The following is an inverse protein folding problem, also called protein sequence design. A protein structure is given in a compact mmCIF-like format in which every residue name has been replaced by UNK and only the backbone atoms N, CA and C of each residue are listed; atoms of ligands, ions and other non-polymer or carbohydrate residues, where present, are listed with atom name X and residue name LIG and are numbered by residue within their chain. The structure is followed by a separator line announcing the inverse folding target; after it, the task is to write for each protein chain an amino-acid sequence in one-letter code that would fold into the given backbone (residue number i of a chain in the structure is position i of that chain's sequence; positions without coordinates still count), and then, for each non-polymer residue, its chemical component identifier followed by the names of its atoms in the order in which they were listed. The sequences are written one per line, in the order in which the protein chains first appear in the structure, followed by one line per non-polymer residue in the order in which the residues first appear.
data_IF_678228535873
#
_entry.id   IF_678228535873
#
_cell.length_a   1.000
_cell.length_b   1.000
_cell.length_c   1.000
_cell.angle_alpha   90.00
_cell.angle_beta   90.00
_cell.angle_gamma   90.00
#
_symmetry.space_group_name_H-M   'P 1'
#
loop_
_entity.id
_entity.type
_entity.pdbx_description
1 polymer ?
#
# COMPACT_ATOMS: atom_id res chain seq x y z
N UNK A 1 21.88 -33.77 -33.45
CA UNK A 1 21.49 -32.81 -33.16
C UNK A 1 20.75 -32.89 -32.00
N UNK A 2 20.66 -32.35 -30.70
CA UNK A 2 20.10 -32.71 -29.06
C UNK A 2 19.62 -31.44 -28.80
N UNK A 3 18.74 -31.29 -28.27
CA UNK A 3 17.71 -30.16 -28.26
C UNK A 3 18.15 -29.55 -26.78
N UNK A 4 18.42 -27.76 -26.68
CA UNK A 4 18.27 -26.95 -25.76
C UNK A 4 17.54 -26.77 -24.88
N UNK A 5 17.94 -27.11 -23.25
CA UNK A 5 18.03 -27.43 -22.47
C UNK A 5 17.98 -26.06 -22.11
N UNK A 6 16.54 -25.10 -22.56
CA UNK A 6 16.38 -23.58 -21.94
C UNK A 6 15.43 -23.79 -20.97
N UNK A 7 15.36 -24.32 -20.17
CA UNK A 7 14.95 -24.21 -18.31
C UNK A 7 15.90 -23.05 -17.70
N UNK A 8 15.52 -22.37 -17.14
CA UNK A 8 16.34 -21.32 -16.01
C UNK A 8 16.75 -22.33 -14.93
N UNK A 9 17.37 -22.97 -14.63
CA UNK A 9 17.54 -23.68 -13.44
C UNK A 9 17.72 -23.03 -12.36
N UNK A 10 17.69 -21.29 -12.03
CA UNK A 10 17.61 -20.61 -11.35
C UNK A 10 15.87 -19.93 -11.28
N UNK A 11 14.95 -20.78 -11.19
CA UNK A 11 13.42 -20.46 -11.08
C UNK A 11 13.39 -19.03 -9.93
N UNK A 12 13.05 -18.06 -10.25
CA UNK A 12 12.60 -16.99 -8.64
C UNK A 12 12.00 -17.99 -7.69
N UNK A 13 11.23 -18.74 -7.85
CA UNK A 13 10.83 -19.90 -6.56
C UNK A 13 11.42 -20.49 -5.92
N UNK A 14 12.62 -21.08 -6.38
CA UNK A 14 14.09 -21.71 -6.12
C UNK A 14 14.71 -20.62 -5.16
N UNK A 15 15.16 -19.62 -5.49
CA UNK A 15 15.71 -18.61 -4.98
C UNK A 15 15.44 -17.96 -3.66
N UNK A 16 13.84 -17.99 -3.77
CA UNK A 16 12.74 -18.07 -2.55
C UNK A 16 13.31 -19.03 -1.66
N UNK A 17 12.94 -19.67 -2.15
CA UNK A 17 12.82 -21.06 -1.08
C UNK A 17 13.92 -21.45 -0.32
N UNK A 18 15.20 -21.04 -1.20
CA UNK A 18 16.60 -21.29 -0.60
C UNK A 18 16.70 -20.10 0.12
N UNK A 19 17.10 -19.01 0.29
CA UNK A 19 16.49 -17.77 0.85
C UNK A 19 15.97 -18.14 2.25
N UNK A 20 14.80 -18.77 2.27
CA UNK A 20 13.84 -19.08 3.97
C UNK A 20 14.43 -19.90 4.64
N UNK A 21 14.94 -21.19 3.87
CA UNK A 21 15.72 -21.90 4.44
C UNK A 21 17.54 -20.99 6.04
N UNK A 22 17.99 -20.59 4.52
CA UNK A 22 19.17 -20.25 5.32
C UNK A 22 18.51 -18.92 6.32
N UNK A 23 18.16 -18.13 6.36
CA UNK A 23 16.44 -17.50 7.44
C UNK A 23 16.71 -18.23 8.56
N UNK A 24 16.14 -19.66 8.66
CA UNK A 24 15.60 -20.55 9.32
C UNK A 24 17.07 -21.33 10.17
N UNK A 25 18.14 -21.22 9.48
CA UNK A 25 19.37 -21.89 9.78
C UNK A 25 20.19 -20.41 10.54
N UNK A 26 19.86 -19.21 10.53
CA UNK A 26 20.59 -18.33 10.83
C UNK A 26 19.99 -17.67 12.70
N UNK A 27 18.39 -18.35 12.68
CA UNK A 27 17.96 -18.48 13.80
C UNK A 27 18.74 -19.25 15.07
N UNK A 28 19.72 -20.27 14.74
CA UNK A 28 19.84 -20.91 15.75
C UNK A 28 21.03 -20.33 16.60
N UNK A 29 21.34 -19.32 16.42
CA UNK A 29 22.03 -18.62 17.05
C UNK A 29 22.04 -16.95 17.37
N UNK A 30 21.15 -16.61 18.47
CA UNK A 30 20.75 -15.85 19.53
C UNK A 30 19.81 -16.27 20.27
N UNK A 31 19.70 -16.56 21.13
CA UNK A 31 18.35 -16.46 22.29
C UNK A 31 17.78 -15.27 22.48
N UNK A 32 16.50 -15.10 22.55
CA UNK A 32 16.10 -14.44 23.90
C UNK A 32 14.93 -13.76 23.56
N UNK A 33 13.58 -14.60 24.11
CA UNK A 33 12.39 -14.29 23.12
C UNK A 33 11.47 -13.10 23.75
N UNK A 34 9.99 -13.61 22.80
CA UNK A 34 9.07 -12.61 23.64
C UNK A 34 8.20 -13.31 23.07
N UNK A 35 6.97 -13.51 24.02
CA UNK A 35 5.47 -14.32 23.80
C UNK A 35 4.89 -13.56 23.06
N UNK A 36 4.02 -13.99 21.59
CA UNK A 36 3.07 -13.47 21.62
C UNK A 36 1.44 -13.64 21.67
N UNK A 37 0.99 -13.02 22.57
CA UNK A 37 -0.42 -13.21 22.85
C UNK A 37 -1.00 -11.89 21.77
N UNK A 38 -2.03 -12.39 21.03
CA UNK A 38 -2.74 -11.50 20.50
C UNK A 38 -3.83 -10.91 21.67
N UNK A 39 -3.48 -8.85 21.97
CA UNK A 39 -4.32 -8.69 22.45
C UNK A 39 -5.47 -7.49 22.07
N UNK A 40 -6.49 -7.84 21.73
CA UNK A 40 -7.48 -6.84 21.41
C UNK A 40 -7.18 -5.87 21.99
N UNK A 41 -6.21 -4.67 21.44
CA UNK A 41 -6.75 -3.32 21.83
C UNK A 41 -7.33 -2.28 20.41
N UNK A 42 -8.73 -2.32 20.98
CA UNK A 42 -9.57 -0.83 20.53
C UNK A 42 -8.59 0.46 19.89
N UNK A 43 -8.59 0.82 18.86
CA UNK A 43 -7.65 1.70 17.98
C UNK A 43 -8.26 3.53 18.75
N UNK A 44 -8.06 3.33 19.99
CA UNK A 44 -8.18 4.88 20.96
C UNK A 44 -7.20 5.91 20.02
N UNK A 45 -7.42 6.61 19.12
CA UNK A 45 -6.44 7.48 17.96
C UNK A 45 -6.71 8.97 19.36
N UNK A 46 -5.73 9.09 19.98
CA UNK A 46 -5.94 10.47 20.62
C UNK A 46 -6.19 11.76 19.67
N UNK A 47 -7.29 12.59 19.80
CA UNK A 47 -7.50 13.58 19.28
C UNK A 47 -6.52 14.69 19.88
N UNK A 48 -5.00 14.81 19.05
CA UNK A 48 -4.34 15.98 20.45
C UNK A 48 -4.50 17.54 19.28
N UNK A 49 -5.41 17.73 19.92
CA UNK A 49 -6.05 19.24 20.31
C UNK A 49 -4.93 19.96 20.17
N UNK A 50 -3.81 20.49 19.58
CA UNK A 50 -2.87 21.76 19.72
C UNK A 50 -2.47 22.38 18.73
N UNK A 51 -3.28 23.32 17.58
CA UNK A 51 -2.36 24.51 17.30
C UNK A 51 -3.54 24.94 16.19
N UNK A 52 -3.74 26.28 16.28
CA UNK A 52 -5.10 27.02 15.51
C UNK A 52 -4.06 27.67 14.01
N UNK A 53 -3.33 27.41 13.50
CA UNK A 53 -3.19 27.82 12.12
C UNK A 53 -2.58 26.22 11.33
N UNK A 54 -3.59 25.44 10.75
CA UNK A 54 -3.04 24.46 9.83
C UNK A 54 -1.46 24.60 9.21
N UNK A 55 -0.88 23.79 9.50
CA UNK A 55 0.72 23.71 8.59
C UNK A 55 0.50 23.20 6.83
N UNK A 56 0.79 23.93 6.20
CA UNK A 56 0.56 23.89 4.72
C UNK A 56 0.74 22.23 3.89
N UNK A 57 1.14 21.21 4.75
CA UNK A 57 0.74 20.16 4.45
C UNK A 57 -0.86 19.70 4.71
N UNK A 58 -0.55 20.01 5.43
CA UNK A 58 -2.29 19.88 6.06
C UNK A 58 -3.18 20.16 5.42
N UNK A 59 -3.25 21.47 4.84
CA UNK A 59 -4.09 21.95 3.91
C UNK A 59 -3.37 21.74 2.19
N UNK A 60 -2.13 21.23 1.67
CA UNK A 60 -2.42 20.55 0.66
C UNK A 60 -2.59 18.97 0.95
N UNK A 61 -2.93 18.77 1.63
CA UNK A 61 -3.76 16.85 2.08
C UNK A 61 -5.61 17.36 1.98
N UNK A 62 -5.62 18.23 2.68
CA UNK A 62 -7.43 18.94 2.49
C UNK A 62 -7.74 19.15 1.24
N UNK A 63 -7.11 20.14 -0.08
CA UNK A 63 -7.44 19.99 -0.86
C UNK A 63 -7.19 18.52 -1.87
N UNK A 64 -6.09 18.01 -1.89
CA UNK A 64 -6.05 16.64 -2.51
C UNK A 64 -7.82 16.18 -2.38
N UNK A 65 -7.87 16.14 -0.72
CA UNK A 65 -8.98 14.98 -0.62
C UNK A 65 -10.47 15.63 -0.85
N UNK A 66 -10.33 16.90 -0.87
CA UNK A 66 -11.69 17.75 -1.56
C UNK A 66 -11.59 17.28 -2.92
N UNK A 67 -10.85 17.63 -3.90
CA UNK A 67 -10.80 17.51 -5.40
C UNK A 67 -11.34 16.01 -5.52
N UNK A 68 -10.37 15.03 -4.79
CA UNK A 68 -10.87 13.43 -4.66
C UNK A 68 -12.78 13.30 -4.52
N UNK A 69 -12.81 13.90 -3.31
CA UNK A 69 -14.55 13.72 -3.30
C UNK A 69 -15.75 14.43 -4.17
N UNK A 70 -15.06 15.62 -4.68
CA UNK A 70 -15.54 16.23 -5.78
C UNK A 70 -15.29 15.63 -6.72
N UNK A 71 -14.83 15.10 -7.62
CA UNK A 71 -14.45 14.09 -8.10
C UNK A 71 -15.56 12.51 -8.07
N UNK A 72 -15.70 12.15 -7.07
CA UNK A 72 -15.91 11.10 -6.95
C UNK A 72 -16.98 10.87 -6.65
N UNK A 73 -17.99 12.13 -6.48
CA UNK A 73 -19.14 12.88 -6.75
C UNK A 73 -20.11 12.70 -8.27
N UNK A 74 -19.00 13.13 -8.98
CA UNK A 74 -19.95 13.01 -10.69
C UNK A 74 -19.47 11.84 -10.72
N UNK A 75 -18.64 10.84 -10.50
CA UNK A 75 -18.66 9.56 -10.87
C UNK A 75 -19.53 8.48 -10.36
N UNK A 76 -19.82 7.56 -11.17
CA UNK A 76 -20.52 6.25 -10.68
C UNK A 76 -20.26 5.67 -9.67
N UNK A 77 -21.50 4.92 -8.89
CA UNK A 77 -20.78 4.39 -7.65
C UNK A 77 -19.72 3.66 -7.51
N UNK A 78 -18.76 3.66 -6.67
CA UNK A 78 -17.99 3.02 -6.84
C UNK A 78 -18.16 1.16 -6.82
N UNK A 79 -17.84 0.27 -7.47
CA UNK A 79 -17.76 -1.23 -7.83
C UNK A 79 -17.12 -1.96 -6.42
N UNK A 80 -17.77 -3.08 -6.59
CA UNK A 80 -17.08 -4.08 -5.25
C UNK A 80 -16.42 -5.28 -6.21
N UNK A 81 -16.18 -5.20 -7.14
CA UNK A 81 -15.38 -6.03 -7.78
C UNK A 81 -13.62 -5.67 -7.77
N UNK A 82 -13.12 -6.13 -7.52
CA UNK A 82 -11.37 -6.00 -7.30
C UNK A 82 -11.01 -5.29 -8.26
N UNK A 83 -10.95 -5.61 -9.61
CA UNK A 83 -10.71 -5.52 -10.83
C UNK A 83 -11.28 -4.08 -11.46
N UNK A 84 -12.49 -3.76 -11.48
CA UNK A 84 -13.54 -3.09 -11.57
C UNK A 84 -12.93 -1.90 -10.81
N UNK A 85 -12.80 -2.07 -9.39
CA UNK A 85 -12.32 -1.06 -8.34
C UNK A 85 -11.22 -0.77 -8.68
N UNK A 86 -10.54 -1.24 -9.31
CA UNK A 86 -9.01 -0.42 -9.44
C UNK A 86 -8.87 -0.15 -10.80
N UNK A 87 -9.84 0.22 -12.04
CA UNK A 87 -9.64 0.38 -12.82
C UNK A 87 -10.56 1.89 -12.46
N UNK A 88 -11.71 1.97 -11.95
CA UNK A 88 -12.50 2.83 -11.38
C UNK A 88 -11.36 3.90 -9.92
N UNK A 89 -10.71 3.29 -9.53
CA UNK A 89 -9.49 4.56 -8.67
C UNK A 89 -8.48 5.05 -9.24
N UNK A 90 -8.29 4.12 -10.60
CA UNK A 90 -7.23 4.89 -11.36
C UNK A 90 -7.71 6.00 -12.36
N UNK A 91 -9.22 5.96 -12.97
CA UNK A 91 -9.63 6.81 -13.40
C UNK A 91 -10.17 7.88 -12.60
N UNK A 92 -10.47 7.72 -11.31
CA UNK A 92 -10.48 8.98 -10.03
C UNK A 92 -9.43 9.71 -9.97
N UNK A 93 -8.27 8.68 -9.57
CA UNK A 93 -6.85 9.68 -9.54
C UNK A 93 -6.38 10.17 -10.82
N UNK A 94 -6.23 9.58 -11.66
CA UNK A 94 -6.05 10.52 -13.46
C UNK A 94 -6.68 11.97 -13.29
N UNK A 95 -7.98 11.88 -13.40
CA UNK A 95 -9.00 13.05 -13.01
C UNK A 95 -8.76 14.18 -12.23
N UNK A 96 -7.86 13.95 -10.67
CA UNK A 96 -7.70 14.92 -9.40
C UNK A 96 -6.58 15.03 -10.02
N UNK A 97 -5.17 14.50 -10.76
CA UNK A 97 -3.99 14.51 -10.74
C UNK A 97 -4.13 15.95 -12.06
N UNK A 98 -4.91 15.74 -13.09
CA UNK A 98 -4.96 16.54 -14.15
C UNK A 98 -5.89 17.75 -13.83
N UNK A 99 -6.43 17.68 -12.45
CA UNK A 99 -7.23 19.50 -12.18
C UNK A 99 -5.75 19.68 -11.18
N UNK A 100 -5.21 18.98 -10.38
CA UNK A 100 -3.85 19.68 -9.78
C UNK A 100 -3.13 20.43 -10.23
N UNK A 101 -2.60 19.91 -11.83
CA UNK A 101 -1.75 20.18 -12.44
C UNK A 101 -2.18 21.67 -13.04
N UNK A 102 -3.41 21.97 -13.30
CA UNK A 102 -4.22 23.02 -14.41
C UNK A 102 -4.27 23.80 -13.12
N UNK A 103 -4.33 23.98 -12.01
CA UNK A 103 -4.41 24.72 -10.44
C UNK A 103 -2.80 25.26 -10.46
N UNK A 104 -1.94 25.11 -10.70
CA UNK A 104 -0.44 25.64 -10.79
C UNK A 104 -0.09 26.63 -12.27
#
# INVERSE_FOLDING_TARGET
TKAVSNLPEDSALRRHYLQSQEAEQSADRSSAGKSKEPVVEEISIPVSTKTDIPVEKELKRDVIQQLVAETEATMPPRPTDSTLKRHYDTQLMSVVLSKLQASN
#
